data_IF_762372530617
#
_entry.id   IF_762372530617
#
_cell.length_a   1.000
_cell.length_b   1.000
_cell.length_c   1.000
_cell.angle_alpha   90.00
_cell.angle_beta   90.00
_cell.angle_gamma   90.00
#
_symmetry.space_group_name_H-M   'P 1'
#
loop_
_entity.id
_entity.type
_entity.pdbx_description
1 polymer ?
#
# COMPACT_ATOMS: atom_id res chain seq x y z
N UNK A 1 22.04 -1.54 20.84
CA UNK A 1 21.08 -1.14 19.95
C UNK A 1 19.34 -0.71 20.18
N UNK A 2 18.79 -0.05 20.63
CA UNK A 2 17.92 0.14 20.77
C UNK A 2 16.71 -0.54 19.92
N UNK A 3 15.52 -1.22 20.54
CA UNK A 3 14.91 -1.74 19.72
C UNK A 3 13.71 -1.27 18.66
N UNK A 4 13.86 0.34 18.95
CA UNK A 4 12.87 1.17 18.16
C UNK A 4 13.99 1.41 16.54
N UNK A 5 15.45 1.83 16.72
CA UNK A 5 15.98 1.46 15.74
C UNK A 5 16.27 0.58 14.22
N UNK A 6 16.07 -0.84 15.01
CA UNK A 6 15.66 -1.81 14.19
C UNK A 6 13.89 -1.99 13.37
N UNK A 7 12.96 -1.38 13.33
CA UNK A 7 12.03 -1.74 12.59
C UNK A 7 12.05 -0.50 11.95
N UNK A 8 12.66 0.57 12.17
CA UNK A 8 12.29 2.13 10.89
C UNK A 8 13.35 1.39 10.17
N UNK A 9 14.83 1.05 10.22
CA UNK A 9 15.55 0.15 9.00
C UNK A 9 15.02 -1.02 8.29
N UNK A 10 14.55 -1.80 9.36
CA UNK A 10 14.09 -3.13 8.39
C UNK A 10 12.48 -2.86 7.41
N UNK A 11 11.93 -1.95 7.88
CA UNK A 11 10.86 -1.15 6.94
C UNK A 11 10.52 -0.40 6.06
N UNK A 12 11.97 0.68 6.02
CA UNK A 12 11.69 1.93 5.08
C UNK A 12 11.74 1.57 3.87
N UNK A 13 12.97 0.40 3.06
CA UNK A 13 12.46 -0.47 1.99
C UNK A 13 10.67 -0.26 1.30
N UNK A 14 10.12 -0.67 2.15
CA UNK A 14 8.41 -0.56 1.93
C UNK A 14 8.04 0.52 1.44
N UNK A 15 8.52 1.39 2.17
CA UNK A 15 7.73 2.68 1.98
C UNK A 15 8.65 3.17 0.58
N UNK A 16 9.99 3.21 0.68
CA UNK A 16 10.33 3.40 -0.85
C UNK A 16 10.14 3.23 -2.16
N UNK A 17 9.60 1.96 -1.89
CA UNK A 17 9.20 1.03 -3.32
C UNK A 17 7.14 1.28 -3.62
N UNK A 18 6.57 1.48 -2.45
CA UNK A 18 5.36 1.83 -2.28
C UNK A 18 4.51 3.54 -3.42
N UNK A 19 5.57 4.09 -2.68
CA UNK A 19 5.26 5.29 -3.83
C UNK A 19 5.53 5.18 -5.07
N UNK A 20 6.55 5.06 -6.19
CA UNK A 20 6.93 4.72 -7.13
C UNK A 20 5.29 4.25 -7.61
N UNK A 21 5.65 3.08 -6.93
CA UNK A 21 4.26 1.90 -7.14
C UNK A 21 3.06 2.54 -7.29
N UNK A 22 2.50 3.34 -6.33
CA UNK A 22 1.22 4.08 -6.09
C UNK A 22 0.97 5.14 -7.10
N UNK A 23 1.94 5.87 -7.74
CA UNK A 23 1.81 6.78 -8.53
C UNK A 23 1.72 5.97 -9.90
N UNK A 24 2.90 4.97 -10.22
CA UNK A 24 2.13 4.41 -11.51
C UNK A 24 1.06 3.90 -11.88
N UNK A 25 0.36 2.81 -10.12
CA UNK A 25 -0.95 2.22 -10.06
C UNK A 25 -2.23 3.03 -10.33
N UNK A 26 -2.23 4.37 -9.47
CA UNK A 26 -2.95 5.56 -9.96
C UNK A 26 -2.55 6.23 -11.26
N UNK A 27 -2.08 6.51 -12.10
CA UNK A 27 -1.60 7.01 -13.30
C UNK A 27 -2.46 5.75 -14.21
N UNK A 28 -2.11 4.76 -14.21
CA UNK A 28 -2.27 3.53 -15.08
C UNK A 28 -4.45 3.73 -14.68
N UNK A 29 -4.62 3.66 -13.81
CA UNK A 29 -5.90 3.42 -13.58
C UNK A 29 -6.57 4.61 -13.99
N UNK A 30 -6.21 5.94 -14.16
CA UNK A 30 -6.29 7.10 -14.54
C UNK A 30 -6.77 7.12 -15.99
N UNK A 31 -5.71 6.63 -16.96
CA UNK A 31 -5.69 6.69 -18.16
C UNK A 31 -6.73 5.38 -18.30
N UNK A 32 -6.96 4.30 -17.80
CA UNK A 32 -7.80 3.21 -18.23
C UNK A 32 -9.16 3.75 -17.64
N UNK A 33 -9.25 4.35 -16.82
CA UNK A 33 -11.05 4.91 -16.48
C UNK A 33 -11.28 6.46 -17.12
N UNK A 34 -10.87 7.24 -17.43
CA UNK A 34 -10.99 8.38 -18.19
C UNK A 34 -10.84 8.44 -19.57
N UNK A 35 -10.62 7.31 -20.41
CA UNK A 35 -10.30 7.37 -21.67
C UNK A 35 -9.49 8.44 -21.93
N UNK A 36 -8.55 8.67 -23.06
CA UNK A 36 -7.46 9.47 -23.24
C UNK A 36 -7.96 9.75 -24.89
N UNK A 37 -8.67 10.98 -24.96
CA UNK A 37 -8.92 11.13 -26.89
C UNK A 37 -7.82 11.61 -27.45
N UNK A 38 -6.70 12.16 -27.02
CA UNK A 38 -5.64 12.94 -27.58
C UNK A 38 -4.86 12.43 -26.85
N UNK A 39 -3.60 12.18 -27.34
CA UNK A 39 -1.80 12.17 -26.89
C UNK A 39 -1.71 13.22 -25.70
N UNK A 40 -1.86 14.42 -26.13
CA UNK A 40 -1.48 15.26 -25.58
C UNK A 40 -2.29 14.88 -23.72
N UNK A 41 -3.44 14.54 -23.81
CA UNK A 41 -3.96 14.09 -22.21
C UNK A 41 -3.42 13.11 -21.54
N UNK A 42 -2.27 12.32 -22.31
CA UNK A 42 -1.65 11.04 -21.60
C UNK A 42 -0.85 11.51 -20.41
N UNK A 43 -0.03 12.59 -20.70
CA UNK A 43 0.79 12.52 -19.55
C UNK A 43 -0.33 13.45 -18.33
N UNK A 44 -0.93 14.21 -18.41
CA UNK A 44 -1.64 14.99 -17.44
C UNK A 44 -2.69 14.40 -16.60
N UNK A 45 -3.35 13.28 -17.35
CA UNK A 45 -4.33 12.22 -16.71
C UNK A 45 -3.13 11.10 -16.25
N UNK A 46 -2.18 10.65 -16.77
CA UNK A 46 -1.43 10.04 -15.95
C UNK A 46 -0.53 10.44 -14.52
N UNK A 47 -0.08 11.68 -14.52
CA UNK A 47 0.02 12.67 -13.20
C UNK A 47 -1.03 12.58 -12.22
N UNK A 48 -1.82 13.57 -12.77
CA UNK A 48 -3.45 14.09 -11.86
C UNK A 48 -3.59 12.68 -11.16
N UNK A 49 -3.88 11.70 -11.92
CA UNK A 49 -4.44 10.17 -10.80
C UNK A 49 -3.39 9.32 -10.41
N UNK A 50 -1.75 9.69 -11.01
CA UNK A 50 -0.78 9.05 -9.93
C UNK A 50 -0.29 9.77 -8.77
N UNK A 51 -0.79 10.80 -8.82
CA UNK A 51 -0.58 12.07 -7.22
C UNK A 51 -1.79 11.45 -6.57
N UNK A 52 -3.01 10.79 -7.42
CA UNK A 52 -4.11 10.58 -6.15
C UNK A 52 -3.72 9.31 -5.96
N UNK A 53 -3.19 8.37 -6.49
CA UNK A 53 -2.35 6.84 -6.24
C UNK A 53 -1.51 6.76 -4.98
N UNK A 54 -0.92 8.36 -4.83
CA UNK A 54 0.11 8.02 -3.85
C UNK A 54 -0.65 8.95 -2.28
N UNK A 55 -1.50 9.49 -2.49
CA UNK A 55 -2.33 10.01 -1.41
C UNK A 55 -2.67 8.42 -0.51
N UNK A 56 -3.33 7.18 -1.37
CA UNK A 56 -3.85 6.48 -0.68
C UNK A 56 -2.72 4.96 -0.44
N UNK A 57 -1.56 5.10 -0.86
CA UNK A 57 -0.03 4.84 -0.64
C UNK A 57 0.31 4.68 0.91
N UNK A 58 0.39 6.41 1.46
CA UNK A 58 0.88 6.33 2.41
C UNK A 58 0.31 5.86 3.92
N UNK A 59 -1.19 5.72 4.14
CA UNK A 59 -1.69 5.21 4.59
C UNK A 59 -1.47 3.89 4.52
N UNK A 60 -1.60 3.24 3.70
CA UNK A 60 -1.41 1.45 3.56
C UNK A 60 -0.51 1.36 3.92
N UNK A 61 0.54 1.80 3.81
CA UNK A 61 2.41 1.75 4.23
C UNK A 61 2.39 1.66 5.73
N UNK A 62 1.70 2.86 6.32
CA UNK A 62 1.30 3.11 7.51
C UNK A 62 0.44 2.02 8.27
N UNK A 63 -0.73 1.74 7.38
CA UNK A 63 -1.24 0.80 8.49
C UNK A 63 -0.91 -0.61 8.29
N UNK A 64 0.11 -1.18 6.90
CA UNK A 64 0.75 -2.48 7.23
C UNK A 64 2.05 -2.44 8.39
N UNK A 65 2.78 -1.25 8.60
CA UNK A 65 3.98 -0.80 9.11
C UNK A 65 3.34 -1.14 10.95
N UNK A 66 2.03 -0.59 11.04
CA UNK A 66 1.46 -0.44 12.22
C UNK A 66 1.25 -1.96 12.91
N UNK A 67 0.77 -2.42 11.88
CA UNK A 67 -0.16 -4.11 11.95
C UNK A 67 1.36 -4.74 12.30
N UNK A 68 2.20 -4.88 11.51
CA UNK A 68 3.63 -6.22 11.82
C UNK A 68 4.48 -5.28 13.13
N UNK A 69 3.98 -3.91 13.72
CA UNK A 69 4.62 -3.80 14.75
C UNK A 69 3.88 -3.94 15.80
N UNK A 70 2.31 -4.31 15.77
CA UNK A 70 1.66 -4.94 16.82
C UNK A 70 2.23 -6.00 16.72
N UNK A 71 2.09 -6.81 15.33
CA UNK A 71 1.73 -8.42 15.52
C UNK A 71 3.66 -8.87 16.03
N UNK A 72 4.38 -8.28 16.05
CA UNK A 72 6.09 -8.72 15.72
C UNK A 72 6.21 -9.63 17.29
N UNK A 73 5.35 -9.16 18.13
CA UNK A 73 5.61 -10.06 19.58
C UNK A 73 5.17 -11.46 19.60
N UNK A 74 3.80 -11.18 18.75
CA UNK A 74 3.18 -12.84 18.41
C UNK A 74 3.81 -14.21 17.51
N UNK A 75 3.99 -12.86 16.43
CA UNK A 75 4.50 -13.76 14.83
C UNK A 75 5.38 -14.23 13.87
N UNK A 76 6.52 -14.25 15.41
CA UNK A 76 8.04 -14.66 14.74
C UNK A 76 8.30 -15.53 13.61
N UNK A 77 7.87 -16.73 14.00
CA UNK A 77 7.45 -18.37 13.20
C UNK A 77 7.25 -17.84 12.14
N UNK A 78 6.17 -17.41 11.61
CA UNK A 78 4.92 -17.45 10.10
C UNK A 78 5.53 -16.56 9.46
N UNK A 79 6.41 -16.73 8.39
CA UNK A 79 5.98 -15.45 7.06
C UNK A 79 4.99 -15.00 6.48
N UNK A 80 4.16 -16.61 6.24
CA UNK A 80 3.04 -16.00 5.57
C UNK A 80 2.11 -15.49 6.50
N UNK A 81 1.84 -15.48 8.03
CA UNK A 81 1.27 -14.75 9.14
C UNK A 81 1.68 -13.06 9.28
N UNK A 82 2.87 -13.31 9.27
CA UNK A 82 3.66 -11.56 8.65
C UNK A 82 3.27 -10.72 7.26
N UNK A 83 3.04 -11.86 6.53
CA UNK A 83 2.60 -11.41 5.30
C UNK A 83 1.10 -11.14 5.00
N UNK A 84 0.29 -11.61 4.97
CA UNK A 84 -1.10 -11.67 5.67
C UNK A 84 -1.34 -10.22 6.67
N UNK A 85 -0.90 -10.28 7.85
CA UNK A 85 -0.81 -9.32 8.73
C UNK A 85 -0.59 -7.44 7.87
N UNK A 86 0.34 -8.13 7.38
CA UNK A 86 0.80 -6.71 6.44
C UNK A 86 -0.07 -6.27 5.30
N UNK A 87 -1.24 -7.57 4.73
CA UNK A 87 -1.28 -6.99 3.81
C UNK A 87 -2.96 -6.62 4.58
N UNK A 88 -3.33 -7.16 5.61
CA UNK A 88 -4.65 -6.85 5.63
C UNK A 88 -4.46 -4.93 6.39
N UNK A 89 -3.37 -4.74 7.40
CA UNK A 89 -2.68 -3.80 7.40
C UNK A 89 -3.10 -2.53 6.63
N UNK A 90 -2.54 -2.90 5.29
CA UNK A 90 -2.63 -1.56 4.15
C UNK A 90 -3.93 -1.84 3.64
N UNK A 91 -4.56 -2.75 3.89
CA UNK A 91 -6.59 -2.31 3.59
C UNK A 91 -6.66 -1.90 4.55
N UNK A 92 -6.83 -1.70 5.71
CA UNK A 92 -7.08 -1.09 6.57
C UNK A 92 -6.72 0.26 6.58
N UNK A 93 -5.65 0.75 6.25
CA UNK A 93 -5.38 2.13 5.86
C UNK A 93 -5.55 2.35 4.96
N UNK A 94 -5.65 1.98 3.55
CA UNK A 94 -6.59 2.51 2.43
C UNK A 94 -8.30 2.89 2.67
N UNK A 95 -8.47 1.60 3.70
CA UNK A 95 -10.00 2.14 4.05
C UNK A 95 -10.03 3.27 5.01
N UNK A 96 -9.51 3.35 5.58
CA UNK A 96 -9.67 4.59 6.75
C UNK A 96 -9.31 5.89 5.62
N UNK A 97 -8.45 6.06 5.22
CA UNK A 97 -8.09 7.26 4.26
C UNK A 97 -9.30 7.49 3.61
N UNK A 98 -10.14 6.42 3.04
CA UNK A 98 -11.16 6.27 2.04
C UNK A 98 -12.55 7.10 2.72
N UNK A 99 -12.71 7.02 4.16
CA UNK A 99 -13.23 7.41 5.32
C UNK A 99 -13.14 8.50 5.59
N UNK A 100 -11.69 8.70 5.50
CA UNK A 100 -11.50 10.07 5.53
C UNK A 100 -11.96 11.45 4.80
N UNK A 101 -11.92 10.91 3.69
CA UNK A 101 -12.07 11.36 2.16
C UNK A 101 -13.54 11.59 2.17
N UNK A 102 -14.22 10.57 2.35
CA UNK A 102 -15.52 10.32 2.20
C UNK A 102 -16.43 11.56 3.13
N UNK A 103 -16.12 11.89 4.62
CA UNK A 103 -16.08 12.89 5.58
C UNK A 103 -15.86 14.05 5.09
N UNK A 104 -14.88 14.52 4.57
CA UNK A 104 -14.21 15.60 4.05
C UNK A 104 -15.18 15.95 2.90
N UNK A 105 -15.21 15.40 2.14
CA UNK A 105 -15.88 15.45 0.86
C UNK A 105 -17.57 15.73 1.22
N UNK A 106 -18.39 15.12 1.88
CA UNK A 106 -19.66 15.06 2.87
C UNK A 106 -19.95 16.84 3.31
N UNK A 107 -18.71 16.97 4.20
CA UNK A 107 -18.63 18.65 4.08
C UNK A 107 -18.52 19.50 3.33
N UNK A 108 -17.87 19.89 2.40
CA UNK A 108 -17.61 20.89 1.03
C UNK A 108 -18.17 20.59 0.67
N UNK A 109 -19.51 19.91 -0.10
CA UNK A 109 -20.41 20.21 -0.78
C UNK A 109 -21.60 19.40 -0.54
N UNK A 110 -22.30 20.46 -0.02
CA UNK A 110 -24.16 20.38 0.07
C UNK A 110 -24.67 19.58 -1.14
N UNK A 111 -24.73 18.63 -1.43
CA UNK A 111 -25.79 17.92 -2.32
C UNK A 111 -24.98 16.60 -3.68
N UNK A 112 -23.70 16.25 -3.27
CA UNK A 112 -23.10 14.88 -3.76
C UNK A 112 -23.18 13.83 -2.70
N UNK A 113 -24.32 13.15 -2.91
CA UNK A 113 -24.13 11.92 -2.22
C UNK A 113 -22.81 10.79 -3.24
N UNK A 114 -22.19 10.91 -2.69
CA UNK A 114 -20.66 10.17 -2.78
C UNK A 114 -20.84 9.02 -2.07
N UNK A 115 -22.26 8.23 -2.18
CA UNK A 115 -23.20 7.19 -0.92
C UNK A 115 -21.30 6.20 -1.02
N UNK A 116 -21.30 6.40 0.87
CA UNK A 116 -20.43 5.46 1.41
C UNK A 116 -19.78 3.92 0.87
N UNK A 117 -21.34 3.50 0.31
CA UNK A 117 -21.53 2.03 -0.84
C UNK A 117 -20.60 2.24 -1.32
N UNK A 118 -20.40 3.28 -2.71
CA UNK A 118 -19.66 4.18 -3.83
C UNK A 118 -18.22 3.07 -3.36
N UNK A 119 -17.96 4.09 -2.44
CA UNK A 119 -16.53 4.71 -2.05
C UNK A 119 -15.64 3.35 -1.30
N UNK A 120 -16.31 2.65 -0.51
CA UNK A 120 -16.23 1.75 0.29
C UNK A 120 -15.91 0.13 -0.68
N UNK A 121 -17.06 0.09 -2.13
CA UNK A 121 -17.29 -1.17 -2.79
C UNK A 121 -16.14 -1.03 -3.59
N UNK A 122 -16.10 0.07 -3.96
CA UNK A 122 -15.58 0.15 -5.42
C UNK A 122 -13.94 0.46 -5.44
N UNK A 123 -13.52 1.38 -4.50
CA UNK A 123 -12.33 2.08 -4.14
C UNK A 123 -11.41 1.63 -3.12
N UNK A 124 -12.11 0.88 -2.09
CA UNK A 124 -11.34 -0.09 -1.28
C UNK A 124 -10.80 -1.40 -1.80
N UNK A 125 -11.71 -2.24 -3.12
CA UNK A 125 -10.78 -3.26 -4.01
C UNK A 125 -9.75 -3.11 -4.56
N UNK A 126 -10.30 -1.73 -5.25
CA UNK A 126 -9.28 -1.17 -6.58
C UNK A 126 -8.06 -0.59 -6.42
N UNK A 127 -7.99 0.25 -4.79
CA UNK A 127 -6.96 0.42 -4.14
C UNK A 127 -6.04 -0.10 -3.63
N UNK A 128 -7.31 -0.57 -1.98
CA UNK A 128 -6.54 -1.80 -1.35
C UNK A 128 -6.01 -3.30 -1.31
N UNK A 129 -6.67 -3.38 -2.51
CA UNK A 129 -5.67 -5.02 -2.68
C UNK A 129 -4.68 -5.01 -3.15
N UNK A 130 -4.26 -3.84 -4.68
CA UNK A 130 -2.97 -3.48 -5.12
C UNK A 130 -1.80 -3.53 -3.94
N UNK A 131 -2.28 -2.16 -3.25
CA UNK A 131 -1.94 -2.25 -1.78
C UNK A 131 -1.48 -3.41 -0.93
N UNK A 132 -2.23 -3.93 -0.70
CA UNK A 132 -2.59 -5.42 0.18
C UNK A 132 -1.08 -6.46 -0.06
N UNK A 133 -1.13 -6.27 -2.00
CA UNK A 133 0.06 -7.26 -2.55
C UNK A 133 0.94 -6.81 -2.49
N UNK A 134 1.55 -5.63 -2.53
CA UNK A 134 2.47 -4.96 -2.64
C UNK A 134 3.05 -5.38 -1.48
N UNK A 135 2.14 -4.98 -0.11
CA UNK A 135 2.63 -5.11 1.27
C UNK A 135 2.83 -6.54 1.92
N UNK A 136 2.38 -7.77 1.15
CA UNK A 136 2.41 -9.31 1.52
C UNK A 136 3.92 -9.37 0.60
N UNK A 137 4.24 -8.80 -0.56
CA UNK A 137 4.92 -9.45 -1.30
C UNK A 137 6.55 -8.62 -0.85
N UNK A 138 6.10 -7.43 -0.57
CA UNK A 138 7.58 -6.98 0.28
C UNK A 138 8.30 -7.61 1.18
N UNK A 139 7.15 -7.66 2.36
CA UNK A 139 7.68 -8.31 3.00
C UNK A 139 8.52 -9.85 2.94
N UNK A 140 7.61 -10.83 2.09
CA UNK A 140 8.39 -11.42 1.29
C UNK A 140 9.78 -11.60 0.98
N UNK A 141 10.10 -10.43 0.10
CA UNK A 141 11.15 -10.50 -0.58
C UNK A 141 12.50 -10.00 0.42
N UNK A 142 11.92 -9.22 1.45
CA UNK A 142 12.62 -8.48 2.21
C UNK A 142 13.23 -9.40 3.31
N UNK A 143 12.19 -10.98 3.56
CA UNK A 143 12.92 -11.98 4.36
C UNK A 143 13.73 -12.74 3.27
N UNK A 144 13.52 -12.90 2.28
CA UNK A 144 14.39 -13.44 1.39
C UNK A 144 15.38 -13.16 1.55
N UNK A 145 15.49 -11.81 1.49
CA UNK A 145 17.42 -10.99 1.55
C UNK A 145 17.67 -11.63 2.94
N UNK A 146 17.00 -11.46 3.60
CA UNK A 146 17.40 -11.94 5.59
C UNK A 146 18.31 -12.96 5.37
N UNK A 147 17.30 -14.36 4.55
CA UNK A 147 17.98 -15.40 4.74
C UNK A 147 19.27 -15.59 4.55
N UNK A 148 20.48 -16.15 5.49
CA UNK A 148 21.80 -16.80 4.75
C UNK A 148 21.80 -17.35 4.27
N UNK A 149 22.20 -17.04 2.55
CA UNK A 149 22.65 -18.12 1.94
C UNK A 149 23.49 -19.38 2.33
N UNK A 150 22.79 -20.12 2.64
CA UNK A 150 23.45 -21.77 3.57
C UNK A 150 24.43 -21.84 2.06
N UNK A 151 25.76 -21.54 2.23
CA UNK A 151 26.28 -22.18 1.23
C UNK A 151 27.00 -23.19 1.94
N UNK A 152 26.42 -24.31 0.67
CA UNK A 152 26.32 -25.72 0.95
C UNK A 152 28.45 -25.87 1.11
N UNK A 153 28.83 -25.61 2.34
CA UNK A 153 30.27 -26.27 3.12
C UNK A 153 30.17 -27.79 2.25
N UNK A 154 30.51 -28.03 1.17
CA UNK A 154 30.64 -29.04 0.25
C UNK A 154 32.10 -29.23 0.96
N UNK A 155 32.93 -29.75 2.23
CA UNK A 155 33.72 -29.93 2.65
C UNK A 155 34.13 -31.47 1.77
N UNK A 156 35.35 -31.14 0.66
CA UNK A 156 35.58 -32.57 0.73
C UNK A 156 37.31 -32.61 1.32
#
# INVERSE_FOLDING_TARGET
MSARETVWRRYWPLALIALPEGFVLGGLYGLVTVGVASPAQLWPTFAGFGLGGLLFTVPAVMGSALALWLGDRGLRHTLRARALLSALGAVFGVAVMVLILDVVTSLQVVGQDFGLRSVLIVVVPLVGLPAALVAAGSVVAWEWRLRPRKRSSTTV
#
